data_IF_578610176323
#
_entry.id   IF_578610176323
#
_cell.length_a   1.000
_cell.length_b   1.000
_cell.length_c   1.000
_cell.angle_alpha   90.00
_cell.angle_beta   90.00
_cell.angle_gamma   90.00
#
_symmetry.space_group_name_H-M   'P 1'
#
loop_
_entity.id
_entity.type
_entity.pdbx_description
1 polymer ?
#
# COMPACT_ATOMS: atom_id res chain seq x y z
N UNK A 1 -27.65 22.52 -1.00
CA UNK A 1 -26.28 21.89 -1.42
C UNK A 1 -25.45 21.80 -0.78
N UNK A 2 -25.22 20.95 -0.11
CA UNK A 2 -24.50 21.11 1.35
C UNK A 2 -23.66 19.40 1.13
N UNK A 3 -22.91 18.74 0.34
CA UNK A 3 -22.64 17.05 0.69
C UNK A 3 -21.30 16.88 -0.05
N UNK A 4 -20.14 18.05 -0.24
CA UNK A 4 -18.97 18.23 -0.47
C UNK A 4 -17.48 18.06 0.25
N UNK A 5 -18.16 17.84 1.90
CA UNK A 5 -16.48 18.23 2.66
C UNK A 5 -17.05 16.92 3.58
N UNK A 6 -16.73 15.92 3.75
CA UNK A 6 -16.15 14.90 5.25
C UNK A 6 -15.99 13.72 4.89
N UNK A 7 -15.18 13.26 3.05
CA UNK A 7 -14.63 12.09 3.55
C UNK A 7 -12.80 12.08 3.88
N UNK A 8 -12.45 12.88 4.35
CA UNK A 8 -11.15 13.01 4.50
C UNK A 8 -10.54 12.25 5.69
N UNK A 9 -11.56 10.80 6.39
CA UNK A 9 -11.39 9.85 6.99
C UNK A 9 -11.83 8.41 6.74
N UNK A 10 -11.65 7.85 5.33
CA UNK A 10 -11.96 6.59 5.17
C UNK A 10 -11.37 5.77 5.75
N UNK A 11 -11.90 4.68 6.66
CA UNK A 11 -11.24 3.60 7.44
C UNK A 11 -11.05 2.53 6.38
N UNK A 12 -10.15 1.58 6.46
CA UNK A 12 -10.75 0.25 5.82
C UNK A 12 -11.67 -0.55 5.79
N UNK A 13 -12.64 -0.37 6.60
CA UNK A 13 -13.82 -1.08 6.28
C UNK A 13 -15.20 -0.29 5.56
N UNK A 14 -14.84 0.89 5.97
CA UNK A 14 -15.26 2.39 4.89
C UNK A 14 -14.92 2.35 3.49
N UNK A 15 -14.06 1.86 3.63
CA UNK A 15 -13.03 1.68 1.67
C UNK A 15 -14.20 1.25 1.24
N UNK A 16 -14.30 1.23 -0.21
CA UNK A 16 -14.87 0.97 -0.93
C UNK A 16 -14.70 -1.07 -1.48
N UNK A 17 -15.40 -2.06 -1.66
CA UNK A 17 -15.20 -2.76 -2.17
C UNK A 17 -15.46 -2.66 -3.80
N UNK A 18 -14.48 -3.65 -4.60
CA UNK A 18 -14.42 -3.62 -6.05
C UNK A 18 -15.57 -3.63 -6.63
N UNK A 19 -16.79 -4.31 -6.14
CA UNK A 19 -18.10 -4.50 -6.67
C UNK A 19 -18.72 -3.32 -6.81
N UNK A 20 -18.59 -2.26 -5.37
CA UNK A 20 -18.95 -1.04 -5.46
C UNK A 20 -18.75 0.28 -6.80
N UNK A 21 -19.17 -0.14 -7.99
CA UNK A 21 -18.72 1.09 -8.77
C UNK A 21 -18.73 2.29 -8.74
N UNK A 22 -19.76 2.68 -7.96
CA UNK A 22 -20.07 4.05 -7.35
C UNK A 22 -19.12 4.98 -6.90
N UNK A 23 -19.05 3.97 -5.55
CA UNK A 23 -18.19 4.51 -4.59
C UNK A 23 -16.73 4.58 -5.08
N UNK A 24 -16.27 3.62 -5.39
CA UNK A 24 -14.38 3.05 -5.79
C UNK A 24 -14.04 4.06 -6.84
N UNK A 25 -14.94 4.94 -7.51
CA UNK A 25 -14.45 6.08 -8.45
C UNK A 25 -13.67 6.22 -9.75
N UNK A 26 -14.03 4.81 -10.01
CA UNK A 26 -13.33 4.51 -11.21
C UNK A 26 -14.25 4.12 -12.87
N UNK A 27 -14.41 5.04 -13.27
CA UNK A 27 -15.91 5.05 -14.19
C UNK A 27 -16.10 4.28 -15.62
N UNK A 28 -14.58 4.29 -16.07
CA UNK A 28 -14.28 3.02 -17.18
C UNK A 28 -14.32 1.88 -16.87
N UNK A 29 -15.70 1.34 -17.42
CA UNK A 29 -15.67 -0.28 -17.42
C UNK A 29 -15.32 -1.44 -18.25
N UNK A 30 -14.14 -0.85 -19.03
CA UNK A 30 -13.14 -1.39 -19.27
C UNK A 30 -11.97 -1.81 -18.57
N UNK A 31 -11.70 -0.50 -17.72
CA UNK A 31 -10.34 -0.43 -16.75
C UNK A 31 -10.99 -1.63 -15.42
N UNK A 32 -12.12 -0.97 -15.11
CA UNK A 32 -13.08 -2.00 -13.75
C UNK A 32 -12.71 -3.61 -14.11
N UNK A 33 -12.60 -3.92 -15.81
CA UNK A 33 -12.62 -5.42 -16.13
C UNK A 33 -11.28 -5.98 -15.62
N UNK A 34 -10.22 -5.34 -16.26
CA UNK A 34 -9.08 -5.52 -16.68
C UNK A 34 -7.75 -5.43 -15.15
N UNK A 35 -8.45 -4.07 -14.50
CA UNK A 35 -7.81 -4.04 -12.80
C UNK A 35 -8.58 -3.82 -11.79
N UNK A 36 -7.76 -4.48 -11.31
CA UNK A 36 -8.67 -4.91 -9.28
C UNK A 36 -8.07 -2.98 -9.08
N UNK A 37 -8.76 -1.92 -9.09
CA UNK A 37 -8.41 -0.46 -8.39
C UNK A 37 -9.49 -0.16 -8.32
N UNK A 38 -9.31 0.75 -6.85
CA UNK A 38 -10.09 1.88 -6.90
C UNK A 38 -9.31 2.95 -6.38
N UNK A 39 -10.43 3.46 -6.36
CA UNK A 39 -9.69 5.11 -5.94
C UNK A 39 -11.12 6.18 -5.64
N UNK A 40 -11.82 6.45 -4.65
CA UNK A 40 -12.71 6.66 -4.00
C UNK A 40 -12.49 8.41 -4.15
N UNK A 41 -11.20 8.82 -3.82
CA UNK A 41 -11.12 10.34 -4.18
C UNK A 41 -10.59 10.80 -5.11
N UNK A 42 -11.15 9.75 -6.36
CA UNK A 42 -10.41 10.51 -7.67
C UNK A 42 -9.32 11.07 -7.82
N UNK A 43 -8.21 11.11 -7.08
CA UNK A 43 -7.05 11.26 -7.11
C UNK A 43 -5.94 11.06 -8.22
N UNK A 44 -5.98 10.24 -8.72
CA UNK A 44 -5.34 9.55 -9.68
C UNK A 44 -6.40 9.60 -11.05
N UNK A 45 -5.90 9.80 -12.56
CA UNK A 45 -6.46 10.24 -13.71
C UNK A 45 -6.73 8.57 -14.24
N UNK A 46 -7.90 8.68 -15.15
CA UNK A 46 -8.06 7.62 -15.76
C UNK A 46 -7.07 7.06 -16.67
N UNK A 47 -5.96 7.80 -17.01
CA UNK A 47 -4.56 7.63 -18.21
C UNK A 47 -3.57 6.86 -16.94
N UNK A 48 -3.60 7.64 -16.00
CA UNK A 48 -1.99 6.84 -14.93
C UNK A 48 -2.53 5.24 -14.89
N UNK A 49 -4.07 4.94 -14.29
CA UNK A 49 -4.75 4.10 -14.27
C UNK A 49 -4.89 3.10 -15.62
N UNK A 50 -4.96 3.51 -16.62
CA UNK A 50 -4.43 2.77 -17.98
C UNK A 50 -3.21 2.41 -18.47
N UNK A 51 -2.24 3.29 -17.74
CA UNK A 51 -0.83 2.50 -17.51
C UNK A 51 -0.85 1.62 -16.65
N UNK A 52 -1.22 1.52 -15.55
CA UNK A 52 -1.16 0.47 -14.37
C UNK A 52 -2.03 -1.02 -16.02
N UNK A 53 -2.96 -0.57 -16.23
CA UNK A 53 -3.75 -1.49 -16.81
C UNK A 53 -2.38 -2.15 -17.92
N UNK A 54 -1.82 -1.10 -18.88
CA UNK A 54 -1.00 -1.65 -19.80
C UNK A 54 0.40 -2.29 -19.39
N UNK A 55 0.53 -2.01 -17.95
CA UNK A 55 2.11 -2.84 -17.48
C UNK A 55 1.49 -3.97 -16.70
N UNK A 56 0.51 -4.36 -16.49
CA UNK A 56 -0.14 -5.51 -15.78
C UNK A 56 -0.35 -6.94 -17.54
N UNK A 57 -0.80 -6.07 -18.05
CA UNK A 57 -1.41 -6.89 -19.69
C UNK A 57 0.12 -7.14 -20.12
N UNK A 58 1.14 -6.32 -20.09
CA UNK A 58 2.79 -6.89 -20.41
C UNK A 58 3.39 -8.13 -19.50
N UNK A 59 3.14 -8.05 -17.96
CA UNK A 59 3.49 -8.77 -17.33
C UNK A 59 2.70 -10.37 -17.32
N UNK A 60 1.56 -9.95 -17.95
CA UNK A 60 0.50 -11.33 -17.17
C UNK A 60 1.37 -11.84 -19.36
N UNK A 61 0.96 -11.50 -20.07
CA UNK A 61 1.96 -12.13 -21.27
C UNK A 61 2.70 -12.78 -21.54
N UNK A 62 3.76 -12.20 -20.09
CA UNK A 62 5.03 -12.65 -20.19
C UNK A 62 5.52 -14.18 -19.47
N UNK A 63 4.57 -14.38 -18.64
CA UNK A 63 3.87 -15.17 -17.41
C UNK A 63 2.74 -16.21 -17.75
N UNK A 64 1.86 -15.89 -18.45
CA UNK A 64 1.00 -16.69 -17.91
C UNK A 64 0.58 -17.79 -18.17
N UNK A 65 2.10 -18.95 -18.48
CA UNK A 65 2.11 -20.13 -18.55
C UNK A 65 2.20 -20.92 -16.86
N UNK A 66 2.30 -20.03 -15.93
CA UNK A 66 2.30 -20.59 -14.43
C UNK A 66 1.64 -20.58 -13.41
N UNK A 67 0.85 -21.35 -13.38
CA UNK A 67 -0.37 -21.33 -12.20
C UNK A 67 0.42 -21.18 -10.98
N UNK A 68 0.02 -20.74 -9.95
CA UNK A 68 0.14 -20.47 -8.37
C UNK A 68 -0.38 -21.53 -7.74
N UNK A 69 -1.61 -21.69 -7.80
CA UNK A 69 -2.28 -22.53 -7.35
C UNK A 69 -3.45 -23.10 -8.43
N UNK A 70 -2.96 -24.71 -8.31
CA UNK A 70 -3.73 -25.84 -8.85
C UNK A 70 -3.80 -26.06 -10.62
N UNK A 71 -2.99 -27.19 -10.53
CA UNK A 71 -2.77 -27.66 -11.95
C UNK A 71 -3.65 -27.63 -13.18
N UNK A 72 -5.02 -27.14 -12.43
CA UNK A 72 -6.29 -26.97 -13.42
C UNK A 72 -7.41 -25.92 -13.39
N UNK A 73 -6.27 -24.73 -13.42
CA UNK A 73 -7.03 -23.26 -13.58
C UNK A 73 -7.44 -22.56 -15.46
N UNK A 74 -8.69 -22.36 -15.54
CA UNK A 74 -8.47 -21.00 -16.35
C UNK A 74 -8.10 -19.51 -15.90
N UNK A 75 -6.78 -19.42 -16.78
CA UNK A 75 -6.04 -18.11 -16.70
C UNK A 75 -6.48 -17.11 -16.26
N UNK A 76 -5.78 -15.77 -15.18
CA UNK A 76 -4.64 -15.97 -15.59
C UNK A 76 -3.60 -16.96 -14.74
N UNK A 77 -2.55 -17.52 -15.17
CA UNK A 77 -2.01 -18.15 -13.81
C UNK A 77 -0.90 -17.38 -13.70
N UNK A 78 -1.18 -16.39 -12.82
CA UNK A 78 0.19 -15.40 -11.93
C UNK A 78 -0.30 -14.71 -10.82
N UNK A 79 0.18 -14.14 -9.94
CA UNK A 79 0.06 -13.19 -9.18
C UNK A 79 -1.18 -12.25 -9.28
N UNK A 80 -1.87 -11.99 -8.24
CA UNK A 80 -3.04 -10.98 -8.93
C UNK A 80 -2.97 -9.48 -8.38
N UNK A 81 -2.93 -8.45 -8.44
CA UNK A 81 -2.45 -7.11 -8.50
C UNK A 81 -3.80 -6.31 -8.29
N UNK A 82 -3.48 -5.78 -6.96
CA UNK A 82 -4.82 -5.13 -6.92
C UNK A 82 -4.15 -3.56 -6.22
N UNK A 83 -4.73 -2.41 -6.01
CA UNK A 83 -4.55 -0.78 -6.74
C UNK A 83 -5.53 -0.22 -6.10
N UNK A 84 -5.20 0.52 -4.64
CA UNK A 84 -6.51 1.04 -3.34
C UNK A 84 -5.39 2.43 -3.50
N UNK A 85 -6.24 3.09 -4.20
CA UNK A 85 -5.74 4.80 -3.91
C UNK A 85 -6.08 5.61 -2.74
N UNK A 86 -5.55 6.50 -2.20
CA UNK A 86 -6.37 7.42 -0.87
C UNK A 86 -5.27 8.86 -0.90
N UNK A 87 -6.01 9.85 -1.10
CA UNK A 87 -5.38 11.25 -1.03
C UNK A 87 -4.77 11.69 -0.17
N UNK A 88 -5.44 11.39 1.17
CA UNK A 88 -4.72 11.52 2.81
C UNK A 88 -5.19 10.33 3.75
N UNK A 89 -4.14 9.61 4.41
CA UNK A 89 -4.72 8.82 5.57
C UNK A 89 -4.95 9.74 6.77
N UNK A 90 -5.66 9.77 7.23
CA UNK A 90 -6.32 10.37 8.40
C UNK A 90 -6.11 8.98 9.55
N UNK A 91 -5.45 8.14 10.21
CA UNK A 91 -5.33 7.44 11.24
C UNK A 91 -6.71 8.00 12.17
N UNK A 92 -6.94 6.98 12.46
CA UNK A 92 -8.54 6.89 13.53
C UNK A 92 -8.19 5.66 14.37
N UNK A 93 -7.93 5.89 15.92
CA UNK A 93 -8.17 4.93 16.82
C UNK A 93 -8.98 4.26 16.80
N UNK A 94 -8.60 2.68 16.75
CA UNK A 94 -9.48 1.58 16.79
C UNK A 94 -9.69 1.77 15.37
N UNK A 95 -9.57 2.33 14.63
CA UNK A 95 -10.17 2.71 13.13
C UNK A 95 -9.53 1.69 12.44
N UNK A 96 -8.70 0.86 12.46
CA UNK A 96 -7.89 -0.37 12.41
C UNK A 96 -7.75 -1.64 13.37
N UNK A 97 -7.66 -2.70 13.22
CA UNK A 97 -7.42 -3.73 14.02
C UNK A 97 -6.50 -5.26 13.38
N UNK A 98 -5.49 -5.35 14.33
CA UNK A 98 -4.96 -6.95 13.87
C UNK A 98 -6.45 -7.81 13.81
N UNK A 99 -6.89 -7.74 14.50
CA UNK A 99 -8.45 -8.49 14.81
C UNK A 99 -9.50 -8.67 13.55
N UNK A 100 -9.15 -7.39 13.06
CA UNK A 100 -10.27 -7.13 11.47
C UNK A 100 -9.91 -8.01 10.94
N UNK A 101 -10.84 -8.45 10.02
CA UNK A 101 -10.77 -9.29 8.84
C UNK A 101 -11.33 -9.20 8.09
N UNK A 102 -11.51 -9.99 6.55
CA UNK A 102 -12.75 -10.06 5.25
C UNK A 102 -14.24 -9.96 6.66
N UNK A 103 -14.65 -11.17 7.37
CA UNK A 103 -15.67 -11.31 7.98
C UNK A 103 -16.17 -10.81 9.15
N UNK A 104 -15.33 -9.78 9.66
CA UNK A 104 -15.99 -8.75 10.76
C UNK A 104 -14.95 -7.49 10.82
N UNK A 105 -15.38 -6.41 10.23
CA UNK A 105 -15.15 -4.98 9.97
C UNK A 105 -15.97 -4.09 10.69
N UNK A 106 -15.94 -3.83 12.09
CA UNK A 106 -16.59 -2.79 12.39
C UNK A 106 -16.66 -1.49 11.73
N UNK A 107 -17.58 -0.86 11.33
CA UNK A 107 -17.34 0.32 10.64
C UNK A 107 -17.71 1.51 11.82
N UNK A 108 -16.51 1.82 12.49
CA UNK A 108 -16.96 2.82 13.50
C UNK A 108 -17.80 4.01 13.65
N UNK A 109 -18.67 3.31 14.34
CA UNK A 109 -20.42 4.55 14.50
C UNK A 109 -19.33 6.44 14.94
N UNK A 110 -18.47 5.85 15.66
CA UNK A 110 -17.45 7.19 16.41
C UNK A 110 -17.06 8.60 15.18
N UNK A 111 -16.68 7.45 13.71
CA UNK A 111 -16.47 8.22 12.71
C UNK A 111 -17.83 9.08 12.15
N UNK A 112 -19.07 8.20 12.28
CA UNK A 112 -20.31 8.91 11.81
C UNK A 112 -20.73 9.72 12.90
N UNK A 113 -20.25 9.91 13.88
CA UNK A 113 -20.95 10.56 14.96
C UNK A 113 -20.42 12.44 15.10
N UNK A 114 -19.35 12.69 13.64
CA UNK A 114 -19.13 14.01 13.64
C UNK A 114 -18.87 14.87 15.10
N UNK A 115 -18.27 13.88 16.23
CA UNK A 115 -17.71 14.70 17.49
C UNK A 115 -15.97 14.50 17.09
N UNK A 116 -15.69 15.81 16.60
CA UNK A 116 -14.63 16.45 16.32
C UNK A 116 -13.03 16.17 17.57
N UNK A 117 -13.27 14.93 17.78
CA UNK A 117 -12.09 14.36 18.77
C UNK A 117 -11.26 13.14 17.90
N UNK A 118 -11.12 13.71 16.53
CA UNK A 118 -9.81 13.56 16.23
C UNK A 118 -8.67 12.98 17.54
N UNK A 119 -8.55 12.41 18.80
CA UNK A 119 -7.28 11.82 18.88
C UNK A 119 -7.03 11.32 18.43
N UNK A 120 -5.98 12.08 17.36
CA UNK A 120 -4.99 11.82 16.66
C UNK A 120 -4.05 11.32 17.10
N UNK A 121 -4.07 9.77 16.81
CA UNK A 121 -3.41 8.82 17.59
C UNK A 121 -1.70 9.26 17.64
N UNK A 122 -1.37 9.54 18.79
CA UNK A 122 -0.04 10.16 19.19
C UNK A 122 0.97 9.22 17.60
N UNK A 123 1.80 9.99 17.49
CA UNK A 123 2.00 10.25 15.80
C UNK A 123 3.57 9.81 15.66
N UNK A 124 3.68 8.78 16.48
CA UNK A 124 4.84 7.92 16.17
C UNK A 124 4.84 7.51 14.59
N UNK A 125 6.43 7.21 13.90
CA UNK A 125 6.16 7.03 12.55
C UNK A 125 6.16 5.23 12.42
N UNK A 126 5.92 4.63 13.72
CA UNK A 126 6.03 3.46 14.06
C UNK A 126 4.48 3.11 14.27
N UNK A 127 3.66 3.91 14.55
CA UNK A 127 1.85 3.92 14.57
C UNK A 127 1.46 4.22 12.91
N UNK A 128 1.85 4.94 12.63
CA UNK A 128 1.18 5.30 10.99
C UNK A 128 1.44 3.66 10.16
N UNK A 129 2.91 3.42 10.40
CA UNK A 129 3.30 2.06 9.54
C UNK A 129 2.32 1.45 10.02
N UNK A 130 1.73 0.87 10.94
CA UNK A 130 1.41 -0.44 11.66
C UNK A 130 -0.10 0.11 11.07
N UNK A 131 -0.77 1.26 11.21
CA UNK A 131 -1.78 1.35 10.76
C UNK A 131 -1.97 1.24 9.48
N UNK A 132 -1.33 1.81 8.55
CA UNK A 132 -1.40 1.74 6.94
C UNK A 132 -1.01 0.41 7.03
N UNK A 133 -0.01 -0.88 7.21
CA UNK A 133 0.00 -1.77 6.80
C UNK A 133 -0.86 -2.65 7.30
N UNK A 134 -1.84 -2.61 8.53
CA UNK A 134 -3.18 -3.01 8.78
C UNK A 134 -4.61 -2.95 7.60
N UNK A 135 -4.04 -1.74 7.35
CA UNK A 135 -5.11 -1.13 6.13
C UNK A 135 -4.81 -1.89 5.15
N UNK A 136 -3.59 -1.76 4.54
CA UNK A 136 -3.63 -3.05 2.84
C UNK A 136 -3.93 -3.98 3.62
N UNK A 137 -3.90 -4.86 4.62
CA UNK A 137 -4.09 -6.36 4.69
C UNK A 137 -5.49 -6.43 4.70
N UNK A 138 -6.11 -5.32 5.67
CA UNK A 138 -7.59 -5.45 5.13
C UNK A 138 -8.40 -5.17 4.09
N UNK A 139 -8.13 -4.28 3.34
CA UNK A 139 -8.41 -3.80 1.87
C UNK A 139 -8.08 -5.72 1.47
N UNK A 140 -7.07 -5.66 1.20
CA UNK A 140 -6.90 -7.21 0.61
C UNK A 140 -7.77 -8.34 1.06
N UNK A 141 -8.06 -8.70 2.25
CA UNK A 141 -8.37 -9.68 2.27
C UNK A 141 -10.39 -9.68 2.28
N UNK A 142 -10.47 -8.47 1.98
CA UNK A 142 -11.80 -8.03 1.97
C UNK A 142 -12.21 -8.15 0.10
N UNK A 143 -11.53 -7.98 -0.51
CA UNK A 143 -11.31 -7.54 -2.26
C UNK A 143 -11.45 -8.71 -3.14
N UNK A 144 -10.33 -10.01 -2.30
CA UNK A 144 -10.65 -11.46 -2.54
C UNK A 144 -9.85 -11.56 -4.09
N UNK A 145 -8.51 -10.81 -4.44
CA UNK A 145 -8.11 -10.90 -5.76
C UNK A 145 -7.75 -11.91 -6.36
N UNK A 146 -7.56 -12.97 -5.44
CA UNK A 146 -6.56 -14.15 -5.87
C UNK A 146 -7.32 -14.96 -5.45
N UNK A 147 -7.28 -16.70 -5.80
CA UNK A 147 -7.15 -17.91 -5.14
C UNK A 147 -6.37 -18.04 -4.32
N UNK A 148 -6.56 -18.67 -3.38
CA UNK A 148 -5.59 -19.28 -2.15
C UNK A 148 -4.21 -17.99 -1.85
N UNK A 149 -4.96 -16.87 -1.69
CA UNK A 149 -3.92 -16.38 -1.08
C UNK A 149 -2.97 -15.83 -2.52
N UNK A 150 -3.26 -15.88 -3.75
CA UNK A 150 -2.00 -15.71 -4.70
C UNK A 150 -2.23 -14.37 -5.09
N UNK A 151 -2.32 -13.51 -4.38
CA UNK A 151 -2.69 -11.78 -4.17
C UNK A 151 -1.60 -10.69 -3.77
N UNK A 152 -1.45 -9.73 -4.24
CA UNK A 152 -0.56 -8.61 -3.89
C UNK A 152 -1.50 -7.27 -4.03
N UNK A 153 -1.49 -6.21 -2.51
CA UNK A 153 -2.28 -5.03 -2.67
C UNK A 153 -1.49 -4.29 -2.60
N UNK A 154 -1.44 -3.16 -3.36
CA UNK A 154 -1.07 -1.87 -3.74
C UNK A 154 -1.65 -0.78 -2.58
N UNK A 155 -1.72 -0.13 -1.47
CA UNK A 155 -1.70 0.35 -1.12
C UNK A 155 -1.50 1.88 -0.84
N UNK A 156 -2.33 2.93 -1.81
CA UNK A 156 -0.82 4.13 -2.34
C UNK A 156 -1.37 4.90 -1.48
N UNK A 157 -0.93 5.91 -1.06
CA UNK A 157 -1.30 7.37 -0.67
C UNK A 157 -0.41 8.51 -0.96
N UNK A 158 -1.02 9.20 -1.78
CA UNK A 158 -0.76 10.49 -2.51
C UNK A 158 -0.04 11.51 -1.86
N UNK A 159 -0.88 12.01 -0.63
CA UNK A 159 0.09 12.77 0.56
C UNK A 159 0.58 11.70 1.68
N UNK A 160 1.75 11.49 1.42
CA UNK A 160 2.85 11.45 2.12
C UNK A 160 2.44 11.67 3.68
N UNK A 161 2.24 10.73 5.27
CA UNK A 161 1.64 11.19 6.60
C UNK A 161 3.44 12.56 6.83
N UNK A 162 3.24 13.47 7.81
CA UNK A 162 4.19 14.18 7.65
C UNK A 162 5.43 13.50 8.63
N UNK A 163 5.09 12.10 9.49
CA UNK A 163 5.78 11.36 10.23
C UNK A 163 6.39 10.54 9.60
N UNK A 164 6.28 10.17 8.54
CA UNK A 164 7.02 9.34 7.52
C UNK A 164 7.93 10.14 6.44
N UNK A 165 7.73 11.26 6.63
CA UNK A 165 8.56 12.45 5.57
C UNK A 165 10.00 12.63 6.65
N UNK A 166 11.25 12.90 5.84
CA UNK A 166 12.72 13.03 6.61
C UNK A 166 12.67 14.47 6.93
N UNK A 167 13.16 15.17 7.54
CA UNK A 167 13.12 16.21 7.83
C UNK A 167 13.44 17.29 7.21
N UNK A 168 14.27 17.40 6.32
CA UNK A 168 14.92 17.67 5.41
C UNK A 168 13.55 17.97 3.82
N UNK A 169 13.02 16.83 3.87
CA UNK A 169 11.68 16.97 2.74
C UNK A 169 10.47 17.89 3.50
N UNK A 170 10.44 17.76 4.32
CA UNK A 170 9.32 18.84 5.28
C UNK A 170 9.84 19.81 4.83
N UNK A 171 11.08 20.59 5.22
CA UNK A 171 11.11 22.06 4.75
C UNK A 171 11.06 22.29 3.38
N UNK A 172 11.26 21.38 2.65
CA UNK A 172 11.01 21.48 0.89
C UNK A 172 9.74 22.04 0.58
N UNK A 173 9.42 20.89 0.67
CA UNK A 173 7.77 20.93 0.89
C UNK A 173 6.84 22.43 1.44
N UNK A 174 7.23 22.44 2.55
CA UNK A 174 6.64 23.77 3.11
C UNK A 174 7.64 24.98 1.80
N UNK A 175 8.31 25.02 1.42
CA UNK A 175 8.30 26.26 0.35
C UNK A 175 7.72 26.31 -0.81
N UNK A 176 6.72 25.48 -1.21
CA UNK A 176 6.03 24.91 -2.26
C UNK A 176 6.36 24.79 -3.55
N UNK A 177 7.90 24.24 -3.77
CA UNK A 177 8.40 23.79 -4.67
C UNK A 177 9.07 22.57 -4.90
N UNK A 178 7.97 21.24 -3.91
CA UNK A 178 8.23 20.15 -4.44
C UNK A 178 6.65 19.57 -4.18
N UNK A 179 6.41 18.51 -5.22
CA UNK A 179 5.32 17.67 -5.22
C UNK A 179 5.37 16.39 -3.83
N UNK A 180 4.65 15.93 -3.56
CA UNK A 180 4.90 14.99 -2.47
C UNK A 180 5.11 13.69 -3.03
N UNK A 181 6.20 13.39 -2.53
CA UNK A 181 6.32 11.62 -3.51
C UNK A 181 4.96 10.40 -2.60
N UNK A 182 4.20 10.25 -3.43
CA UNK A 182 3.40 8.78 -2.79
C UNK A 182 4.26 7.99 -1.63
N UNK A 183 3.67 7.24 -0.84
CA UNK A 183 3.88 6.20 0.05
C UNK A 183 2.92 5.19 0.16
N UNK A 184 3.56 3.97 -0.54
CA UNK A 184 3.43 3.08 -0.70
C UNK A 184 3.35 1.58 0.28
N UNK A 185 1.96 1.41 0.95
CA UNK A 185 1.78 0.11 1.66
C UNK A 185 1.73 -1.39 0.68
N UNK A 186 2.36 -2.37 1.02
CA UNK A 186 2.46 -3.38 0.30
C UNK A 186 1.67 -4.25 1.30
N UNK A 187 0.57 -5.50 0.59
CA UNK A 187 0.31 -6.36 1.03
C UNK A 187 -0.02 -7.62 0.53
N UNK A 188 0.51 -8.85 1.02
CA UNK A 188 0.77 -10.00 0.65
C UNK A 188 0.23 -11.24 0.78
N UNK A 189 -0.86 -11.74 -0.05
CA UNK A 189 -1.33 -13.48 0.68
C UNK A 189 -0.17 -14.48 0.78
N UNK A 190 -0.20 -15.13 1.59
CA UNK A 190 0.26 -16.42 2.32
C UNK A 190 1.27 -17.07 1.09
N UNK A 191 0.48 -17.78 -0.20
CA UNK A 191 1.72 -17.68 -0.87
C UNK A 191 2.39 -17.36 -1.54
N UNK A 192 2.22 -15.83 -1.25
CA UNK A 192 2.94 -14.65 -2.47
C UNK A 192 4.08 -14.66 -1.27
N UNK A 193 3.95 -14.66 0.13
CA UNK A 193 4.75 -14.48 0.88
C UNK A 193 5.94 -15.32 1.07
N UNK A 194 5.63 -16.85 0.76
CA UNK A 194 5.86 -18.30 1.02
C UNK A 194 6.83 -18.17 -0.40
N UNK A 195 6.20 -17.76 -1.49
CA UNK A 195 7.72 -17.60 -2.46
C UNK A 195 8.60 -16.43 -2.72
N UNK A 196 8.16 -15.80 -2.08
CA UNK A 196 9.25 -13.99 -2.12
C UNK A 196 9.96 -14.27 -0.98
N UNK A 197 9.93 -14.70 0.16
CA UNK A 197 10.91 -14.54 1.35
C UNK A 197 12.02 -16.11 1.21
N UNK A 198 12.02 -16.82 -0.11
CA UNK A 198 13.72 -17.54 -0.41
C UNK A 198 14.29 -16.56 -0.77
N UNK A 199 13.99 -15.56 -1.17
CA UNK A 199 14.63 -14.39 -2.33
C UNK A 199 15.13 -13.39 -0.73
N UNK A 200 14.67 -13.06 -0.12
CA UNK A 200 14.98 -11.89 0.96
C UNK A 200 16.17 -12.34 1.88
N UNK A 201 16.08 -13.81 2.08
CA UNK A 201 17.45 -14.49 2.77
C UNK A 201 19.12 -14.35 2.11
N UNK A 202 18.87 -13.93 0.81
CA UNK A 202 20.06 -13.83 -0.13
C UNK A 202 20.46 -12.64 -0.54
N UNK A 203 19.74 -11.51 0.00
CA UNK A 203 20.87 -9.97 0.01
C UNK A 203 20.61 -9.02 1.34
N UNK A 204 20.70 -9.84 2.71
CA UNK A 204 21.55 -8.26 3.30
C UNK A 204 23.22 -9.07 3.35
N UNK A 205 23.69 -8.82 2.56
CA UNK A 205 25.48 -8.68 2.71
C UNK A 205 25.69 -7.31 3.54
N UNK A 206 25.83 -7.02 4.43
CA UNK A 206 26.23 -6.31 5.39
C UNK A 206 27.68 -5.41 4.41
N UNK A 207 27.15 -4.19 3.78
CA UNK A 207 28.60 -3.45 2.72
C UNK A 207 28.82 -2.69 4.04
N UNK A 208 28.63 -2.69 4.91
CA UNK A 208 28.97 -1.83 6.20
C UNK A 208 30.32 -2.12 7.03
N UNK A 209 30.88 -3.16 6.99
CA UNK A 209 31.92 -4.13 7.82
C UNK A 209 33.40 -3.75 7.23
N UNK A 210 33.37 -4.21 5.60
CA UNK A 210 34.41 -4.07 5.10
C UNK A 210 35.10 -2.60 4.75
N UNK A 211 34.33 -1.67 5.14
CA UNK A 211 35.32 -0.33 5.03
C UNK A 211 35.67 0.41 6.37
N UNK A 212 35.37 -0.37 7.81
CA UNK A 212 35.93 -0.02 8.86
C UNK A 212 37.14 -0.72 8.97
N UNK A 213 37.34 -2.63 8.32
CA UNK A 213 38.68 -2.95 8.78
C UNK A 213 39.55 -2.43 7.44
N UNK A 214 39.40 -2.14 6.85
CA UNK A 214 40.62 -1.27 5.49
C UNK A 214 40.56 0.21 6.19
N UNK A 215 40.16 0.71 6.80
CA UNK A 215 40.40 1.78 7.39
C UNK A 215 41.44 1.67 8.73
N UNK A 216 41.07 0.55 9.72
CA UNK A 216 41.78 0.36 10.69
C UNK A 216 43.03 -0.20 10.05
N UNK A 217 43.01 -0.91 9.33
CA UNK A 217 44.56 -1.29 8.85
C UNK A 217 45.39 -0.44 8.04
N UNK A 218 45.25 0.70 7.52
CA UNK A 218 46.04 2.03 7.05
C UNK A 218 46.30 2.68 8.51
N UNK A 219 45.83 2.59 9.08
CA UNK A 219 46.21 3.23 10.65
C UNK A 219 47.02 3.07 11.43
N UNK A 220 47.14 1.51 10.97
CA UNK A 220 48.10 0.42 12.00
C UNK A 220 49.25 1.02 11.04
N UNK A 221 49.19 0.75 9.94
CA UNK A 221 50.53 0.91 8.79
C UNK A 221 51.38 2.27 9.15
N UNK A 222 50.53 3.18 9.42
CA UNK A 222 51.37 4.87 9.47
C UNK A 222 51.89 4.98 11.32
N UNK A 223 51.68 3.91 12.00
CA UNK A 223 51.90 3.94 13.23
C UNK A 223 53.55 3.20 13.47
N UNK A 224 53.96 2.49 11.73
CA UNK A 224 55.25 1.61 12.51
C UNK A 224 55.96 2.35 11.51
N UNK A 225 56.15 3.47 10.58
CA UNK A 225 57.07 4.53 10.52
C UNK A 225 57.52 5.16 11.09
#
# INVERSE_FOLDING_TARGET
MKCAESLSSITPCAYPLLSDTVRCGIDDANLRKNVRVCDPDKAVSMSEIEVIKNKLDTIYNRNNESCICGFDKEKPCWFRFGFAFLRRMLPVESGVSHLYNREFCPTNKTLLSGKKSYTLMDSTRESIINYGKNFARLLRERWLMGECDEDILFFILLKRPSQLMRRSTLSYLASGTAQQTPYIFASYGSLVREKIDPFHSLQINDFSTDQQQQQQQQQQQQKQQ
#
